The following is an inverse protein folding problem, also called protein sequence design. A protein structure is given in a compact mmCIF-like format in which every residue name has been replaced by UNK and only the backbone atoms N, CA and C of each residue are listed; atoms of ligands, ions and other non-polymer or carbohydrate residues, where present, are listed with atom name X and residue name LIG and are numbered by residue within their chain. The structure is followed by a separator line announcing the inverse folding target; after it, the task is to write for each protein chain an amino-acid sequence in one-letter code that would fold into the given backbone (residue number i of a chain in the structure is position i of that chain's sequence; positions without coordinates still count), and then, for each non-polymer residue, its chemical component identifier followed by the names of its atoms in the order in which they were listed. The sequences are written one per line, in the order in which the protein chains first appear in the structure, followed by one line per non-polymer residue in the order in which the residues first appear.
data_IF_355773224052
#
_entry.id   IF_355773224052
#
_cell.length_a   1.000
_cell.length_b   1.000
_cell.length_c   1.000
_cell.angle_alpha   90.00
_cell.angle_beta   90.00
_cell.angle_gamma   90.00
#
_symmetry.space_group_name_H-M   'P 1'
#
loop_
_entity.id
_entity.type
_entity.pdbx_description
1 polymer ?
#
# COMPACT_ATOMS: atom_id res chain seq x y z
N UNK A 1 -8.77 2.43 19.47
CA UNK A 1 -7.65 2.55 20.33
C UNK A 1 -6.74 0.95 20.08
N UNK A 2 -5.80 0.77 19.27
CA UNK A 2 -4.75 -0.41 19.13
C UNK A 2 -4.22 -0.20 20.01
N UNK A 3 -3.92 -1.03 20.79
CA UNK A 3 -3.01 -1.60 21.75
C UNK A 3 -2.10 -2.12 21.12
N UNK A 4 -0.77 -1.38 20.73
CA UNK A 4 0.46 -1.28 20.36
C UNK A 4 0.96 -2.45 21.33
N UNK A 5 1.29 -3.75 20.99
CA UNK A 5 2.36 -4.98 21.63
C UNK A 5 4.07 -4.73 21.26
N UNK A 6 4.54 -4.17 21.96
CA UNK A 6 6.14 -4.14 21.83
C UNK A 6 7.00 -5.19 21.76
N UNK A 7 6.36 -6.34 21.77
CA UNK A 7 7.39 -7.19 21.53
C UNK A 7 6.88 -7.24 20.09
N UNK A 8 8.47 -7.53 19.66
CA UNK A 8 8.50 -7.82 18.52
C UNK A 8 8.13 -9.66 17.49
N UNK A 9 8.22 -10.41 18.64
CA UNK A 9 7.36 -11.74 18.21
C UNK A 9 5.78 -11.75 18.29
N UNK A 10 5.01 -10.75 18.79
CA UNK A 10 3.98 -10.41 18.87
C UNK A 10 3.24 -9.52 17.71
N UNK A 11 4.20 -8.42 17.42
CA UNK A 11 3.89 -7.21 16.67
C UNK A 11 3.36 -7.59 15.55
N UNK A 12 1.65 -7.45 15.27
CA UNK A 12 1.49 -7.95 14.12
C UNK A 12 0.94 -6.50 13.39
N UNK A 13 1.51 -5.44 14.15
CA UNK A 13 1.11 -4.00 13.02
C UNK A 13 2.21 -3.83 12.62
N UNK A 14 3.15 -4.18 12.92
CA UNK A 14 4.72 -4.21 12.03
C UNK A 14 4.93 -5.10 10.81
N UNK A 15 3.54 -5.59 9.69
CA UNK A 15 4.15 -6.35 8.82
C UNK A 15 4.84 -6.51 7.80
N UNK A 16 6.10 -5.51 7.77
CA UNK A 16 7.07 -5.63 6.70
C UNK A 16 8.15 -4.78 7.36
N UNK A 17 9.39 -6.02 6.96
CA UNK A 17 10.59 -5.89 7.52
C UNK A 17 11.15 -5.34 6.61
N UNK A 18 11.77 -4.09 7.02
CA UNK A 18 12.50 -2.89 6.06
C UNK A 18 13.97 -3.51 5.73
N UNK A 19 14.63 -3.75 7.04
CA UNK A 19 16.25 -3.76 7.13
C UNK A 19 16.77 -4.46 8.22
N UNK A 20 17.63 -5.37 8.39
CA UNK A 20 18.57 -5.64 9.53
C UNK A 20 20.10 -5.23 9.44
N UNK A 21 20.28 -4.50 10.33
CA UNK A 21 21.99 -4.07 10.25
C UNK A 21 22.31 -4.36 11.45
N UNK A 22 24.22 -4.46 11.93
CA UNK A 22 24.75 -4.78 12.89
C UNK A 22 24.96 -3.45 13.29
N UNK A 23 24.76 -3.27 15.11
CA UNK A 23 24.85 -2.46 15.42
C UNK A 23 26.27 -1.76 15.18
N UNK A 24 26.69 -0.89 14.54
CA UNK A 24 27.91 -0.38 14.75
C UNK A 24 28.59 0.71 15.92
N UNK A 25 28.80 0.70 17.39
CA UNK A 25 29.68 1.76 17.98
C UNK A 25 29.99 2.94 17.37
N UNK A 26 29.69 4.39 17.37
CA UNK A 26 29.69 5.61 17.27
C UNK A 26 29.99 5.82 15.91
N UNK A 27 28.63 4.99 15.38
CA UNK A 27 28.04 5.84 13.82
C UNK A 27 26.44 5.75 14.15
N UNK A 28 26.01 7.23 13.21
CA UNK A 28 24.66 6.57 13.02
C UNK A 28 24.27 5.72 12.15
N UNK A 29 23.36 5.71 12.64
CA UNK A 29 22.35 4.15 11.06
C UNK A 29 22.00 5.42 10.66
N UNK A 30 22.05 4.93 9.02
CA UNK A 30 20.98 4.90 8.04
C UNK A 30 21.14 4.59 6.89
N UNK A 31 20.00 4.54 6.25
CA UNK A 31 19.20 3.41 5.16
C UNK A 31 18.53 4.03 4.31
N UNK A 32 18.38 3.53 2.92
CA UNK A 32 17.67 4.23 1.95
C UNK A 32 16.74 2.94 1.86
N UNK A 33 15.22 3.25 1.81
CA UNK A 33 14.65 2.19 1.39
C UNK A 33 13.72 2.63 0.54
N UNK A 34 13.07 2.29 -0.80
CA UNK A 34 12.36 2.37 -1.54
C UNK A 34 10.89 1.21 -1.05
N UNK A 35 10.03 2.21 -1.02
CA UNK A 35 8.09 1.45 -0.54
C UNK A 35 7.87 0.78 -1.71
N UNK A 36 7.92 -0.59 -1.42
CA UNK A 36 7.03 -1.40 -2.75
C UNK A 36 5.54 -0.54 -3.27
N UNK A 37 4.97 -1.17 -4.22
CA UNK A 37 3.69 -0.25 -4.58
C UNK A 37 2.76 -1.03 -3.87
N UNK A 38 2.95 -2.35 -3.39
CA UNK A 38 2.12 -2.85 -2.88
C UNK A 38 1.72 -2.89 -1.15
N UNK A 39 2.63 -1.99 -0.76
CA UNK A 39 2.71 -1.70 0.69
C UNK A 39 1.63 -0.17 0.70
N UNK A 40 0.12 -0.28 1.20
CA UNK A 40 -1.14 0.70 1.67
C UNK A 40 -0.28 1.05 2.53
N UNK A 41 -0.42 2.49 2.57
CA UNK A 41 0.15 3.41 3.28
C UNK A 41 0.64 3.11 4.46
N UNK A 42 1.23 3.14 4.70
CA UNK A 42 2.01 3.26 6.29
C UNK A 42 2.32 4.38 7.02
N UNK A 43 1.86 4.20 8.49
CA UNK A 43 1.43 5.30 9.10
C UNK A 43 3.19 5.78 10.10
N UNK A 44 3.77 5.03 10.20
CA UNK A 44 5.16 5.11 11.43
C UNK A 44 5.72 3.83 10.83
N UNK A 45 7.03 4.26 11.25
CA UNK A 45 8.51 3.39 10.81
C UNK A 45 8.88 2.63 12.42
N UNK A 46 9.12 1.83 12.85
CA UNK A 46 9.82 1.18 13.77
C UNK A 46 10.99 0.53 14.10
N UNK A 47 11.75 0.68 15.08
CA UNK A 47 12.86 -0.01 14.94
C UNK A 47 13.34 -0.77 16.24
N UNK A 48 13.65 -2.12 15.96
CA UNK A 48 14.20 -2.88 17.37
C UNK A 48 15.91 -3.17 16.96
N UNK A 49 16.04 -2.95 18.76
CA UNK A 49 17.76 -4.06 18.68
C UNK A 49 17.31 -4.76 19.35
N UNK A 50 18.22 -5.89 19.00
CA UNK A 50 17.90 -7.52 19.44
C UNK A 50 19.66 -7.84 19.81
N UNK A 51 19.87 -8.33 20.87
CA UNK A 51 21.06 -8.81 21.50
C UNK A 51 21.53 -9.94 20.70
N UNK A 52 22.71 -10.47 21.24
CA UNK A 52 23.09 -11.66 20.00
C UNK A 52 22.34 -12.72 20.67
N UNK A 53 21.67 -12.95 21.21
CA UNK A 53 20.45 -13.91 21.61
C UNK A 53 19.09 -14.07 20.59
N UNK A 54 19.48 -12.83 19.47
CA UNK A 54 18.12 -12.52 19.20
C UNK A 54 17.02 -11.75 19.67
N UNK A 55 17.33 -11.81 21.03
CA UNK A 55 16.21 -11.35 22.42
C UNK A 55 16.31 -9.67 22.05
N UNK A 56 14.79 -8.97 22.03
CA UNK A 56 14.44 -7.85 21.68
C UNK A 56 14.87 -7.04 23.01
N UNK A 57 15.85 -5.96 23.24
CA UNK A 57 16.47 -5.39 24.19
C UNK A 57 16.29 -3.99 24.29
N UNK A 58 15.92 -3.68 23.06
CA UNK A 58 15.04 -2.02 22.74
C UNK A 58 14.20 -1.92 21.71
N UNK A 59 13.67 -0.80 22.06
CA UNK A 59 12.40 -0.38 20.24
C UNK A 59 12.43 0.96 20.32
N UNK A 60 12.06 1.65 19.20
CA UNK A 60 11.90 2.93 19.21
C UNK A 60 11.34 3.13 17.63
N UNK A 61 10.42 4.65 18.10
CA UNK A 61 9.32 4.41 16.88
C UNK A 61 9.16 5.92 16.66
N UNK A 62 9.28 6.30 15.11
CA UNK A 62 8.62 7.47 14.91
C UNK A 62 7.52 8.26 15.63
N UNK A 63 7.62 9.47 16.33
CA UNK A 63 6.38 9.82 17.11
C UNK A 63 5.15 10.20 16.13
N UNK A 64 4.07 11.07 16.99
CA UNK A 64 2.91 10.80 16.59
C UNK A 64 2.69 12.50 15.44
N UNK A 65 4.06 12.98 15.54
CA UNK A 65 4.13 14.09 14.60
C UNK A 65 4.50 14.30 13.41
N UNK A 66 4.89 12.72 13.52
CA UNK A 66 5.87 12.36 12.47
C UNK A 66 5.71 11.47 11.35
N UNK A 67 4.29 10.85 11.47
CA UNK A 67 2.97 10.35 10.74
C UNK A 67 3.51 10.74 9.13
N UNK A 68 4.20 10.00 8.14
CA UNK A 68 4.06 10.32 6.69
C UNK A 68 3.04 9.36 6.14
N UNK A 69 2.71 9.62 5.27
CA UNK A 69 1.12 8.57 4.57
C UNK A 69 2.09 8.19 3.26
N UNK A 70 2.31 6.97 2.69
CA UNK A 70 3.18 6.36 1.79
C UNK A 70 1.40 6.67 0.95
N UNK A 71 1.38 7.23 -0.53
CA UNK A 71 0.52 6.91 -1.51
C UNK A 71 0.61 5.98 -2.33
N UNK A 72 -0.56 5.29 -2.31
CA UNK A 72 -0.87 4.27 -3.09
C UNK A 72 -0.65 4.47 -4.42
N UNK A 73 -0.17 3.41 -4.93
CA UNK A 73 -0.59 3.99 -6.71
C UNK A 73 -1.55 2.98 -7.02
N UNK A 74 -2.88 4.34 -6.93
CA UNK A 74 -4.04 3.97 -7.10
C UNK A 74 -4.06 3.57 -8.32
N UNK A 75 -3.76 2.12 -8.91
CA UNK A 75 -3.84 1.80 -10.59
C UNK A 75 -5.00 2.41 -11.70
N UNK A 76 -5.68 3.30 -11.12
CA UNK A 76 -6.93 4.19 -11.85
C UNK A 76 -5.84 5.03 -12.64
N UNK A 77 -5.17 5.01 -13.80
CA UNK A 77 -4.32 5.74 -14.73
C UNK A 77 -6.25 6.35 -15.46
N UNK A 78 -5.36 7.75 -16.35
CA UNK A 78 -6.86 8.18 -17.05
C UNK A 78 -7.01 7.05 -17.85
N UNK A 79 -6.48 6.53 -18.18
CA UNK A 79 -6.49 5.32 -19.69
C UNK A 79 -7.66 4.51 -19.45
N UNK A 80 -8.09 3.60 -17.87
CA UNK A 80 -8.70 3.09 -17.86
C UNK A 80 -10.15 3.65 -17.74
N UNK A 81 -10.02 5.22 -17.02
CA UNK A 81 -11.47 5.55 -17.00
C UNK A 81 -12.03 6.30 -18.78
N UNK A 82 -11.11 6.41 -19.29
CA UNK A 82 -11.40 6.85 -20.59
C UNK A 82 -11.64 5.50 -21.58
N UNK A 83 -11.20 4.13 -21.53
CA UNK A 83 -11.66 2.97 -21.85
C UNK A 83 -12.82 3.00 -21.40
N UNK A 84 -13.30 2.68 -20.11
CA UNK A 84 -14.66 2.40 -19.48
C UNK A 84 -15.21 3.03 -20.45
N UNK A 85 -15.35 4.36 -20.25
CA UNK A 85 -16.06 5.51 -21.28
C UNK A 85 -16.86 5.25 -22.34
N UNK A 86 -15.57 4.93 -23.06
CA UNK A 86 -15.87 4.47 -24.14
C UNK A 86 -16.61 2.99 -24.82
N UNK A 87 -16.42 2.08 -24.00
CA UNK A 87 -17.10 0.73 -24.00
C UNK A 87 -18.42 0.75 -23.44
N UNK A 88 -18.55 1.77 -22.41
CA UNK A 88 -19.84 2.06 -21.61
C UNK A 88 -20.88 2.77 -22.93
N UNK A 89 -20.27 3.76 -23.97
CA UNK A 89 -21.06 4.36 -25.07
C UNK A 89 -21.54 3.17 -26.14
N UNK A 90 -20.13 1.96 -26.21
CA UNK A 90 -20.33 1.66 -27.46
C UNK A 90 -21.17 0.23 -27.32
N UNK A 91 -21.44 -0.03 -25.88
CA UNK A 91 -22.72 -1.06 -25.48
C UNK A 91 -23.95 -0.37 -25.66
N UNK A 92 -23.96 0.65 -25.20
CA UNK A 92 -25.54 1.54 -25.63
C UNK A 92 -25.84 1.56 -26.80
N UNK A 93 -24.81 2.19 -27.41
CA UNK A 93 -24.83 2.14 -29.01
C UNK A 93 -25.44 1.27 -29.81
N UNK A 94 -24.73 -0.10 -29.72
CA UNK A 94 -24.67 -1.11 -30.68
C UNK A 94 -26.57 -1.90 -29.84
N UNK A 95 -26.78 -1.99 -28.67
CA UNK A 95 -27.68 -2.34 -27.67
C UNK A 95 -29.06 -1.11 -28.37
N UNK A 96 -28.92 -0.30 -28.61
CA UNK A 96 -29.94 0.78 -29.41
C UNK A 96 -30.22 0.57 -31.02
N UNK A 97 -28.89 -0.21 -31.79
CA UNK A 97 -29.01 -0.01 -32.99
C UNK A 97 -29.76 -1.45 -33.23
N UNK A 98 -29.33 -2.56 -32.88
CA UNK A 98 -29.79 -3.96 -32.77
C UNK A 98 -31.70 -3.73 -32.50
N UNK A 99 -31.74 -2.87 -31.20
CA UNK A 99 -33.18 -2.98 -31.23
C UNK A 99 -33.74 -2.18 -32.17
N UNK A 100 -33.86 -0.85 -32.73
CA UNK A 100 -34.24 -0.18 -33.85
C UNK A 100 -33.71 -1.41 -35.24
N UNK A 101 -33.16 -2.15 -35.68
CA UNK A 101 -32.67 -2.91 -36.63
C UNK A 101 -33.74 -3.91 -36.57
N UNK A 102 -34.13 -4.65 -35.30
CA UNK A 102 -34.89 -5.76 -34.99
C UNK A 102 -36.73 -5.25 -35.06
N UNK A 103 -36.87 -4.35 -34.25
CA UNK A 103 -38.19 -3.93 -34.49
C UNK A 103 -38.57 -3.21 -36.06
N UNK A 104 -37.92 -3.02 -37.26
CA UNK A 104 -37.92 -2.67 -38.50
C UNK A 104 -38.08 -3.93 -39.55
N UNK A 105 -37.72 -5.36 -38.73
CA UNK A 105 -37.61 -6.24 -39.35
C UNK A 105 -38.65 -7.25 -39.07
N UNK A 106 -39.47 -6.47 -38.09
CA UNK A 106 -40.76 -7.57 -37.33
C UNK A 106 -41.91 -6.90 -37.75
N UNK A 107 -41.99 -5.67 -38.95
CA UNK A 107 -43.10 -4.71 -39.51
C UNK A 107 -42.56 -5.15 -41.07
#
# INVERSE_FOLDING_TARGET
MCKSNDDLSKDKTCRFKVTQQAYATGARGSFEYTVACDISTGSYVRAYALDASVTQVAYGQTGPTAVFDVADITGIHASIKVAAGVFSAFSVATLAFFFVVENRKNK
#
